data_IF_191702807143
#
_entry.id   IF_191702807143
#
_cell.length_a   1.000
_cell.length_b   1.000
_cell.length_c   1.000
_cell.angle_alpha   90.00
_cell.angle_beta   90.00
_cell.angle_gamma   90.00
#
_symmetry.space_group_name_H-M   'P 1'
#
loop_
_entity.id
_entity.type
_entity.pdbx_description
1 polymer ?
#
# COMPACT_ATOMS: atom_id res chain seq x y z
N UNK A 1 5.20 -0.64 -79.01
CA UNK A 1 5.61 -1.52 -78.15
C UNK A 1 5.87 -0.64 -76.86
N UNK A 2 5.02 -0.38 -75.59
CA UNK A 2 5.22 0.58 -74.27
C UNK A 2 4.97 -0.20 -73.74
N UNK A 3 6.04 -0.80 -72.53
CA UNK A 3 5.99 -1.92 -71.19
C UNK A 3 5.40 -0.71 -70.63
N UNK A 4 4.59 -0.70 -69.73
CA UNK A 4 4.43 -0.16 -68.12
C UNK A 4 4.65 -0.80 -67.09
N UNK A 5 5.69 -0.23 -66.47
CA UNK A 5 6.04 -0.81 -65.18
C UNK A 5 5.20 -0.31 -64.15
N UNK A 6 4.40 -1.16 -63.33
CA UNK A 6 3.52 -1.28 -62.38
C UNK A 6 4.78 -0.92 -61.14
N UNK A 7 4.89 0.21 -60.35
CA UNK A 7 5.33 0.12 -59.16
C UNK A 7 4.67 0.05 -58.05
N UNK A 8 4.50 -1.70 -57.34
CA UNK A 8 3.80 -1.61 -56.17
C UNK A 8 4.41 -1.17 -55.00
N UNK A 9 4.06 0.18 -54.61
CA UNK A 9 4.33 0.56 -53.21
C UNK A 9 3.62 -0.24 -51.91
N UNK A 10 4.39 -1.32 -51.30
CA UNK A 10 4.17 -1.26 -50.34
C UNK A 10 4.41 -0.82 -48.95
N UNK A 11 3.36 0.28 -48.76
CA UNK A 11 3.21 0.70 -47.55
C UNK A 11 3.39 -0.35 -46.06
N UNK A 12 4.59 -0.89 -45.81
CA UNK A 12 4.83 -1.14 -43.96
C UNK A 12 4.67 -0.14 -42.91
N UNK A 13 2.79 -0.28 -42.82
CA UNK A 13 2.21 -0.07 -41.36
C UNK A 13 3.19 -0.48 -40.32
N UNK A 14 4.20 0.21 -39.52
CA UNK A 14 4.44 0.31 -38.38
C UNK A 14 3.55 0.60 -37.23
N UNK A 15 2.57 -0.38 -36.89
CA UNK A 15 2.21 0.16 -35.47
C UNK A 15 3.36 -0.05 -34.53
N UNK A 16 3.67 1.09 -34.44
CA UNK A 16 4.38 1.16 -33.17
C UNK A 16 3.81 1.18 -31.94
N UNK A 17 3.27 0.13 -31.31
CA UNK A 17 2.68 -0.54 -30.09
C UNK A 17 3.78 0.41 -29.26
N UNK A 18 3.23 1.65 -28.91
CA UNK A 18 3.41 2.44 -27.81
C UNK A 18 3.28 1.35 -26.30
N UNK A 19 3.93 0.88 -25.79
CA UNK A 19 3.87 -0.17 -24.77
C UNK A 19 3.96 1.35 -23.42
N UNK A 20 3.13 1.87 -23.19
CA UNK A 20 2.73 2.75 -22.44
C UNK A 20 3.20 1.88 -21.11
N UNK A 21 4.68 1.51 -20.71
CA UNK A 21 5.23 1.57 -19.40
C UNK A 21 4.48 2.48 -18.51
N UNK A 22 3.64 1.82 -17.56
CA UNK A 22 3.03 2.34 -16.33
C UNK A 22 4.26 3.24 -15.42
N UNK A 23 4.80 4.26 -15.61
CA UNK A 23 5.86 5.12 -14.77
C UNK A 23 5.73 4.51 -13.26
N UNK A 24 5.92 3.38 -12.94
CA UNK A 24 6.03 3.06 -11.38
C UNK A 24 6.76 3.92 -11.11
N UNK A 25 6.18 5.14 -9.85
CA UNK A 25 7.38 5.82 -9.01
C UNK A 25 7.63 5.53 -8.52
N UNK A 26 8.88 5.22 -8.66
CA UNK A 26 10.03 4.07 -7.76
C UNK A 26 10.25 4.92 -6.46
N UNK A 27 10.62 4.24 -5.67
CA UNK A 27 10.83 4.43 -4.38
C UNK A 27 12.12 5.45 -4.41
N UNK A 28 12.41 6.32 -3.62
CA UNK A 28 13.60 7.33 -3.24
C UNK A 28 15.23 6.70 -3.89
N UNK A 29 15.82 7.45 -4.67
CA UNK A 29 17.29 6.18 -4.54
C UNK A 29 17.80 5.97 -3.33
N UNK A 30 18.55 4.55 -3.49
CA UNK A 30 18.87 4.06 -1.99
C UNK A 30 17.60 3.20 -1.31
N UNK A 31 16.55 3.46 -1.25
CA UNK A 31 15.74 2.59 -0.62
C UNK A 31 15.54 1.16 -1.36
N UNK A 32 15.07 0.26 0.09
CA UNK A 32 15.43 -1.19 -0.33
C UNK A 32 13.74 -1.67 0.24
N UNK A 33 12.98 -2.28 -0.87
CA UNK A 33 12.49 -3.57 -0.13
C UNK A 33 12.33 -3.95 0.42
N UNK A 34 11.20 -4.25 1.91
CA UNK A 34 11.62 -5.40 2.76
C UNK A 34 10.38 -6.22 3.07
N UNK A 35 8.99 -5.55 2.31
CA UNK A 35 7.55 -6.22 2.17
C UNK A 35 7.09 -5.74 1.12
N UNK A 36 6.13 -6.51 0.59
CA UNK A 36 5.81 -6.60 -0.81
C UNK A 36 4.26 -7.14 -1.08
N UNK A 37 3.29 -6.48 -1.03
CA UNK A 37 1.97 -7.03 -1.75
C UNK A 37 1.46 -6.47 -2.75
N UNK A 38 1.94 -6.56 -4.24
CA UNK A 38 1.10 -6.30 -5.48
C UNK A 38 -0.12 -5.67 -5.72
N UNK A 39 -0.76 -4.78 -6.60
CA UNK A 39 -1.97 -5.07 -6.95
C UNK A 39 -2.68 -5.73 -7.99
N UNK A 40 -4.16 -5.82 -7.77
CA UNK A 40 -4.25 -6.62 -8.40
C UNK A 40 -4.49 -5.86 -10.00
N UNK A 41 -3.93 -5.61 -11.22
CA UNK A 41 -4.26 -5.02 -11.90
C UNK A 41 -4.82 -5.48 -13.25
N UNK A 42 -5.44 -6.50 -13.22
CA UNK A 42 -6.10 -7.50 -14.30
C UNK A 42 -5.43 -9.20 -13.72
N UNK A 43 -7.05 -9.61 -13.78
CA UNK A 43 -6.64 -11.02 -13.92
C UNK A 43 -6.10 -11.42 -15.18
N UNK A 44 -5.45 -12.96 -15.21
CA UNK A 44 -4.87 -13.36 -16.41
C UNK A 44 -6.45 -13.94 -17.15
N UNK A 45 -6.27 -13.58 -18.56
CA UNK A 45 -7.36 -13.86 -19.81
C UNK A 45 -7.42 -15.39 -19.47
N UNK A 46 -8.76 -15.63 -18.88
CA UNK A 46 -8.96 -17.23 -18.66
C UNK A 46 -10.34 -16.82 -20.15
N UNK A 47 -10.42 -18.11 -21.24
CA UNK A 47 -11.59 -17.57 -21.98
C UNK A 47 -12.81 -18.23 -21.43
N UNK A 48 -13.70 -17.15 -21.53
CA UNK A 48 -15.27 -17.34 -21.13
C UNK A 48 -15.13 -16.75 -19.83
N UNK A 49 -13.94 -15.77 -19.02
CA UNK A 49 -13.99 -15.48 -17.93
C UNK A 49 -13.66 -14.02 -18.55
N UNK A 50 -14.55 -13.15 -17.51
CA UNK A 50 -14.17 -11.77 -17.49
C UNK A 50 -13.16 -11.34 -17.24
N UNK A 51 -12.23 -10.29 -17.32
CA UNK A 51 -11.30 -10.35 -16.69
C UNK A 51 -11.81 -9.14 -15.36
N UNK A 52 -10.78 -9.30 -14.36
CA UNK A 52 -11.38 -8.83 -13.09
C UNK A 52 -10.20 -8.06 -12.74
N UNK A 53 -10.28 -6.66 -12.39
CA UNK A 53 -9.06 -5.91 -11.84
C UNK A 53 -8.89 -5.57 -10.48
N UNK A 54 -9.61 -6.37 -9.49
CA UNK A 54 -9.25 -5.79 -8.06
C UNK A 54 -10.73 -5.48 -7.56
N UNK A 55 -10.56 -5.01 -6.20
CA UNK A 55 -11.98 -4.33 -5.92
C UNK A 55 -11.47 -3.11 -4.58
N UNK A 56 -11.79 -2.33 -4.19
CA UNK A 56 -11.15 -1.30 -3.48
C UNK A 56 -12.03 -1.75 -1.76
N UNK A 57 -11.48 -1.69 -0.53
CA UNK A 57 -11.98 -1.28 0.59
C UNK A 57 -11.86 0.30 1.26
N UNK A 58 -13.46 0.33 1.50
CA UNK A 58 -13.18 1.75 1.61
C UNK A 58 -12.97 2.06 3.01
N UNK A 59 -11.72 2.80 3.19
CA UNK A 59 -10.89 3.89 4.03
C UNK A 59 -10.55 5.29 4.24
N UNK A 60 -11.86 5.69 4.16
CA UNK A 60 -12.14 7.23 4.67
C UNK A 60 -12.71 7.65 5.97
N UNK A 61 -11.94 8.95 6.28
CA UNK A 61 -12.57 9.65 7.53
C UNK A 61 -12.98 10.68 7.40
N UNK A 62 -13.80 11.28 7.45
CA UNK A 62 -14.55 12.65 7.57
C UNK A 62 -14.18 13.75 8.73
N UNK A 63 -13.87 14.70 8.28
CA UNK A 63 -13.61 16.65 9.34
C UNK A 63 -13.07 17.59 8.60
N UNK A 64 -12.50 18.09 9.32
CA UNK A 64 -11.69 19.10 9.32
C UNK A 64 -10.46 19.62 9.20
N UNK A 65 -9.74 20.31 8.84
CA UNK A 65 -8.55 19.69 8.64
C UNK A 65 -8.15 19.96 9.77
N UNK A 66 -6.26 18.62 10.17
CA UNK A 66 -6.45 18.11 11.17
C UNK A 66 -5.74 19.51 12.22
N UNK A 67 -6.67 19.68 13.54
CA UNK A 67 -5.39 20.67 14.43
C UNK A 67 -6.01 20.20 15.77
N UNK A 68 -4.88 20.60 16.83
CA UNK A 68 -5.07 19.81 17.91
C UNK A 68 -6.80 20.57 18.62
N UNK A 69 -7.27 21.45 17.97
CA UNK A 69 -8.63 21.92 18.76
C UNK A 69 -9.77 21.32 17.83
N UNK A 70 -9.54 20.91 16.42
CA UNK A 70 -10.97 20.52 15.28
C UNK A 70 -11.32 19.51 15.96
N UNK A 71 -12.52 19.25 15.70
CA UNK A 71 -13.16 17.88 15.80
C UNK A 71 -12.16 17.04 15.18
N UNK A 72 -12.70 15.46 15.43
CA UNK A 72 -11.88 14.47 14.90
C UNK A 72 -12.18 14.18 13.63
N UNK A 73 -11.85 13.35 12.95
CA UNK A 73 -11.97 12.79 12.20
C UNK A 73 -12.67 11.52 12.14
N UNK A 74 -14.04 11.38 11.69
CA UNK A 74 -14.90 10.08 12.16
C UNK A 74 -15.07 9.17 10.37
N UNK A 75 -15.08 8.11 10.62
CA UNK A 75 -15.39 6.94 9.50
C UNK A 75 -15.04 5.66 9.54
N UNK A 76 -14.67 5.03 8.16
CA UNK A 76 -13.78 3.50 7.88
C UNK A 76 -12.26 3.86 7.81
N UNK A 77 -12.12 2.52 8.30
CA UNK A 77 -10.53 2.36 8.35
C UNK A 77 -10.30 1.09 7.50
N UNK A 78 -9.35 0.62 6.71
CA UNK A 78 -9.39 -0.97 6.84
C UNK A 78 -7.29 -0.74 7.14
N UNK A 79 -6.97 -1.92 7.70
CA UNK A 79 -5.93 -2.56 8.05
C UNK A 79 -5.38 -3.65 7.97
N UNK A 80 -4.41 -3.81 7.34
CA UNK A 80 -3.46 -5.18 6.70
C UNK A 80 -2.46 -5.44 7.69
N UNK A 81 -2.29 -7.03 7.89
CA UNK A 81 -0.89 -7.35 8.67
C UNK A 81 0.51 -7.82 7.90
N UNK A 82 1.20 -7.66 8.19
CA UNK A 82 2.86 -8.10 7.72
C UNK A 82 3.44 -8.47 8.72
N UNK A 83 4.72 -9.02 7.88
CA UNK A 83 6.06 -9.15 8.95
C UNK A 83 6.58 -9.24 8.26
N UNK A 84 7.98 -9.11 7.97
CA UNK A 84 9.06 -9.18 7.24
C UNK A 84 10.57 -9.97 7.78
N UNK A 85 11.57 -10.39 7.15
CA UNK A 85 12.89 -10.64 8.14
C UNK A 85 13.92 -9.69 8.68
N UNK A 86 13.84 -8.70 8.39
CA UNK A 86 14.32 -7.33 8.67
C UNK A 86 14.42 -6.34 9.94
N UNK A 87 15.10 -6.34 10.82
CA UNK A 87 15.21 -4.96 11.72
C UNK A 87 15.87 -3.55 11.62
N UNK A 88 15.49 -2.86 10.14
CA UNK A 88 15.45 -2.11 9.43
C UNK A 88 13.93 -1.48 9.84
N UNK A 89 13.93 0.30 9.80
CA UNK A 89 12.80 0.80 9.92
C UNK A 89 12.09 1.29 8.75
N UNK A 90 10.83 1.02 8.95
CA UNK A 90 9.77 1.33 7.45
C UNK A 90 10.18 3.10 7.31
N UNK A 91 11.11 3.34 6.14
CA UNK A 91 10.89 4.78 6.04
C UNK A 91 9.71 5.46 4.81
N UNK A 92 9.82 4.69 3.77
CA UNK A 92 8.58 4.80 2.67
C UNK A 92 7.28 3.84 2.57
N UNK A 93 6.69 4.01 2.58
CA UNK A 93 5.33 3.55 2.63
C UNK A 93 4.37 3.66 0.89
N UNK A 94 4.61 2.29 -0.08
CA UNK A 94 4.00 2.41 -1.47
C UNK A 94 2.11 1.83 -1.08
N UNK A 95 1.14 2.40 -1.62
CA UNK A 95 0.27 1.45 -1.53
C UNK A 95 -0.74 1.62 -2.91
N UNK A 96 -1.69 0.98 -3.20
CA UNK A 96 -2.84 1.84 -4.25
C UNK A 96 -4.34 1.63 -3.87
N UNK A 97 -4.96 2.39 -4.47
CA UNK A 97 -6.53 2.60 -3.93
C UNK A 97 -7.17 3.48 -5.56
N UNK A 98 -8.27 3.43 -5.08
CA UNK A 98 -9.43 4.00 -5.84
C UNK A 98 -9.72 5.02 -5.40
N UNK A 99 -10.80 5.89 -6.35
CA UNK A 99 -11.66 6.71 -5.98
C UNK A 99 -13.34 6.11 -6.24
N UNK A 100 -13.82 5.95 -4.99
CA UNK A 100 -14.90 4.81 -4.88
C UNK A 100 -16.58 6.16 -4.67
N UNK A 101 -17.30 5.31 -5.70
CA UNK A 101 -18.51 5.80 -5.76
C UNK A 101 -19.28 6.29 -7.10
N UNK A 102 -20.03 7.10 -7.62
CA UNK A 102 -20.72 6.81 -8.83
C UNK A 102 -20.46 8.02 -9.65
N UNK A 103 -19.83 8.66 -9.34
CA UNK A 103 -19.29 10.33 -9.95
C UNK A 103 -17.87 9.87 -10.61
N UNK A 104 -17.13 9.01 -10.11
CA UNK A 104 -15.78 8.93 -9.99
C UNK A 104 -14.67 9.87 -10.07
N UNK A 105 -14.20 10.50 -8.83
CA UNK A 105 -13.66 10.91 -8.52
C UNK A 105 -12.85 11.89 -9.82
N UNK A 106 -12.98 13.52 -9.77
CA UNK A 106 -12.67 14.01 -11.04
C UNK A 106 -11.63 15.08 -10.38
N UNK A 107 -11.85 15.69 -9.18
CA UNK A 107 -11.18 16.40 -8.63
C UNK A 107 -9.62 16.88 -8.32
N UNK A 108 -9.01 17.47 -6.86
CA UNK A 108 -7.52 17.33 -6.71
C UNK A 108 -7.30 16.44 -5.70
N UNK A 109 -8.22 15.24 -5.62
CA UNK A 109 -8.08 14.33 -4.99
C UNK A 109 -7.94 14.20 -3.81
N UNK A 110 -7.27 12.95 -2.69
CA UNK A 110 -7.37 12.85 -1.40
C UNK A 110 -6.09 13.61 -0.96
N UNK A 111 -5.97 14.83 0.29
CA UNK A 111 -4.63 15.56 0.50
C UNK A 111 -4.18 15.31 1.65
N UNK A 112 -4.50 14.12 1.87
CA UNK A 112 -4.19 13.64 3.65
C UNK A 112 -4.03 12.15 4.05
N UNK A 113 -3.54 11.53 4.31
CA UNK A 113 -3.89 9.82 4.80
C UNK A 113 -3.16 10.00 6.48
N UNK A 114 -4.13 9.17 6.98
CA UNK A 114 -3.39 9.07 8.36
C UNK A 114 -2.65 7.72 7.95
N UNK A 115 -1.40 7.40 8.26
CA UNK A 115 -0.66 6.08 8.96
C UNK A 115 -0.47 5.74 10.16
N UNK A 116 -0.66 4.38 10.40
CA UNK A 116 -0.99 4.02 11.91
C UNK A 116 0.02 2.52 11.57
N UNK A 117 0.72 2.10 11.99
CA UNK A 117 1.46 1.04 12.85
C UNK A 117 0.80 0.23 14.12
N UNK A 118 0.60 -0.81 14.31
CA UNK A 118 -0.20 -1.27 15.25
C UNK A 118 0.75 -2.32 15.99
N UNK A 119 0.62 -2.67 17.09
CA UNK A 119 1.15 -4.39 17.24
C UNK A 119 -0.03 -5.46 16.94
N UNK A 120 0.54 -6.62 16.70
CA UNK A 120 -0.95 -7.94 16.56
C UNK A 120 -1.31 -8.09 18.01
N UNK A 121 -2.29 -8.31 17.92
CA UNK A 121 -3.50 -9.20 18.78
C UNK A 121 -3.82 -10.23 18.12
N UNK A 122 -3.01 -11.61 18.45
CA UNK A 122 -3.51 -12.98 17.68
C UNK A 122 -4.62 -13.77 17.79
N UNK A 123 -4.92 -13.89 17.02
CA UNK A 123 -6.17 -15.29 17.27
C UNK A 123 -6.47 -15.90 18.52
N UNK A 124 -7.93 -16.14 18.96
CA UNK A 124 -7.97 -16.63 19.66
C UNK A 124 -9.25 -17.22 20.15
N UNK A 125 -9.80 -17.81 21.36
CA UNK A 125 -11.00 -18.72 21.05
C UNK A 125 -11.97 -17.57 20.72
N UNK A 126 -12.44 -16.67 21.49
CA UNK A 126 -13.11 -15.15 21.01
C UNK A 126 -13.42 -14.50 19.59
N UNK A 127 -12.20 -14.90 18.83
CA UNK A 127 -11.52 -14.16 17.71
C UNK A 127 -10.80 -15.26 16.56
N UNK A 128 -11.61 -16.10 16.22
CA UNK A 128 -10.21 -16.93 14.75
C UNK A 128 -9.52 -16.51 14.15
N UNK A 129 -9.36 -14.73 14.16
CA UNK A 129 -8.68 -14.16 13.70
C UNK A 129 -7.44 -13.07 14.31
N UNK A 130 -6.83 -13.45 13.42
CA UNK A 130 -5.32 -11.78 14.41
C UNK A 130 -6.36 -10.45 14.14
N UNK A 131 -5.37 -9.23 14.90
CA UNK A 131 -6.37 -8.07 14.25
C UNK A 131 -5.39 -6.79 14.71
N UNK A 132 -5.19 -6.19 14.79
CA UNK A 132 -4.38 -4.62 15.10
C UNK A 132 -5.26 -4.47 16.72
N UNK A 133 -3.56 -4.09 17.19
CA UNK A 133 -3.76 -3.99 18.37
C UNK A 133 -3.44 -2.74 19.48
N UNK A 134 -2.10 -2.35 20.18
CA UNK A 134 -1.70 -1.26 20.51
C UNK A 134 -1.46 0.11 19.41
N UNK A 135 -1.76 0.90 19.28
CA UNK A 135 -0.99 1.41 18.27
C UNK A 135 0.47 1.84 18.71
N UNK A 136 1.63 1.52 17.96
CA UNK A 136 3.12 1.99 17.88
C UNK A 136 3.77 3.23 17.19
N UNK A 137 2.91 3.57 16.27
CA UNK A 137 3.31 4.75 15.61
C UNK A 137 2.45 5.26 14.37
N UNK A 138 1.94 6.78 15.01
CA UNK A 138 0.82 7.20 14.25
C UNK A 138 1.41 8.38 13.76
N UNK A 139 0.92 8.44 12.13
CA UNK A 139 1.22 9.86 11.71
C UNK A 139 0.22 10.10 10.39
N UNK A 140 0.43 11.53 9.85
CA UNK A 140 -0.33 11.93 8.75
C UNK A 140 0.48 12.19 7.78
N UNK A 141 0.27 12.19 6.57
CA UNK A 141 0.89 12.78 5.23
C UNK A 141 0.45 13.30 4.88
N UNK A 142 1.08 14.38 4.08
CA UNK A 142 0.31 15.17 2.91
C UNK A 142 0.98 14.88 1.18
N UNK A 143 -0.31 15.92 0.45
CA UNK A 143 0.07 15.61 -0.39
C UNK A 143 0.85 16.89 -0.91
N UNK A 144 2.10 15.96 -1.38
CA UNK A 144 3.58 16.90 -1.90
C UNK A 144 4.58 16.31 -2.45
N UNK A 145 5.86 17.01 -2.68
CA UNK A 145 6.72 16.39 -3.24
C UNK A 145 7.44 15.23 -2.36
N UNK A 146 7.96 14.29 -2.64
CA UNK A 146 8.82 13.50 -1.73
C UNK A 146 10.28 13.56 -1.66
N UNK A 147 10.54 13.60 -0.27
CA UNK A 147 11.84 13.86 -0.18
C UNK A 147 12.06 12.97 1.14
N UNK A 148 13.34 12.65 2.04
CA UNK A 148 13.76 11.64 3.18
C UNK A 148 13.33 12.45 4.15
N UNK A 149 12.12 11.56 5.17
CA UNK A 149 11.67 12.13 6.49
C UNK A 149 10.72 13.71 6.41
N UNK A 150 10.18 13.94 5.05
CA UNK A 150 9.29 15.20 4.47
C UNK A 150 7.84 14.65 5.54
N UNK A 151 7.29 14.01 5.72
CA UNK A 151 5.80 13.71 6.11
C UNK A 151 4.80 13.90 4.72
N UNK A 152 5.43 13.39 3.82
CA UNK A 152 4.71 13.71 2.08
C UNK A 152 4.05 12.65 1.42
N UNK A 153 2.87 12.61 0.49
CA UNK A 153 3.24 11.41 -0.46
C UNK A 153 2.70 12.25 -1.87
N UNK A 154 2.80 11.37 -2.77
CA UNK A 154 2.67 11.33 -3.98
C UNK A 154 1.38 10.78 -4.91
N UNK A 155 1.04 10.66 -5.50
CA UNK A 155 -0.11 10.42 -5.93
C UNK A 155 -0.02 9.86 -7.45
N UNK A 156 -0.01 8.94 -8.30
CA UNK A 156 0.58 8.40 -9.85
C UNK A 156 -1.05 7.48 -10.24
N UNK A 157 -1.62 7.93 -11.04
CA UNK A 157 -2.26 7.31 -12.23
C UNK A 157 -1.85 5.74 -12.62
N UNK A 158 -2.06 4.90 -12.23
CA UNK A 158 -1.89 3.14 -12.75
C UNK A 158 -2.31 2.46 -13.46
N UNK A 159 -3.61 2.97 -13.76
CA UNK A 159 -4.71 2.51 -15.17
C UNK A 159 -6.04 3.26 -14.89
N UNK A 160 -6.15 3.63 -16.06
CA UNK A 160 -7.49 4.62 -16.25
C UNK A 160 -8.74 3.55 -16.12
N UNK A 161 -9.70 4.28 -15.94
CA UNK A 161 -11.14 3.73 -15.51
C UNK A 161 -11.65 2.24 -16.30
N UNK A 162 -11.85 1.34 -15.38
CA UNK A 162 -12.61 0.01 -14.99
C UNK A 162 -13.66 0.27 -16.39
N UNK A 163 -13.86 -0.80 -17.44
CA UNK A 163 -14.80 -0.27 -18.08
C UNK A 163 -16.49 -1.22 -17.26
N UNK A 164 -16.24 -1.23 -16.08
CA UNK A 164 -17.36 -2.05 -15.60
C UNK A 164 -17.79 -0.86 -14.26
N UNK A 165 -17.02 -0.77 -13.62
CA UNK A 165 -17.16 0.01 -12.18
C UNK A 165 -16.70 1.51 -12.26
N UNK A 166 -16.03 1.42 -13.71
CA UNK A 166 -15.26 3.15 -14.06
C UNK A 166 -14.43 3.55 -13.04
N UNK A 167 -13.97 2.82 -12.20
CA UNK A 167 -12.78 3.27 -11.44
C UNK A 167 -11.86 3.52 -11.79
N UNK A 168 -10.51 4.07 -11.42
CA UNK A 168 -9.28 4.12 -11.89
C UNK A 168 -8.22 4.03 -10.74
N UNK A 169 -7.01 2.88 -10.80
CA UNK A 169 -6.32 2.53 -9.98
C UNK A 169 -5.12 3.67 -9.93
N UNK A 170 -4.65 4.41 -9.03
CA UNK A 170 -3.84 4.90 -8.00
C UNK A 170 -2.97 4.34 -7.47
N UNK A 171 -1.32 4.87 -7.81
CA UNK A 171 -0.55 4.33 -6.96
C UNK A 171 0.07 5.92 -5.95
N UNK A 172 -0.14 5.31 -4.79
CA UNK A 172 0.40 6.18 -3.56
C UNK A 172 2.09 6.19 -2.79
N UNK A 173 2.56 7.01 -3.29
CA UNK A 173 4.03 7.04 -2.51
C UNK A 173 3.84 8.06 -1.13
N UNK A 174 4.65 7.88 0.14
CA UNK A 174 4.68 8.34 1.16
C UNK A 174 6.24 8.43 1.79
N UNK A 175 7.23 9.37 1.73
CA UNK A 175 8.15 9.76 3.09
C UNK A 175 7.51 9.77 4.54
N UNK A 176 7.75 8.63 4.80
CA UNK A 176 7.20 8.47 6.95
C UNK A 176 8.19 10.05 7.36
N UNK A 177 7.72 11.03 8.00
CA UNK A 177 8.40 11.73 8.93
C UNK A 177 8.88 10.92 10.17
N UNK A 178 8.32 10.12 10.55
CA UNK A 178 9.26 9.47 11.56
C UNK A 178 9.12 7.94 11.18
N UNK A 179 9.83 7.54 11.27
CA UNK A 179 10.36 5.99 10.78
C UNK A 179 9.44 5.15 11.54
N UNK A 180 8.87 3.89 11.28
CA UNK A 180 8.53 2.79 12.41
C UNK A 180 9.95 1.56 12.49
N UNK A 181 10.06 1.41 13.71
CA UNK A 181 10.96 0.68 14.39
C UNK A 181 10.30 -0.85 14.35
N UNK A 182 10.54 -1.88 13.44
CA UNK A 182 10.17 -2.83 13.75
C UNK A 182 11.29 -3.66 14.11
N UNK A 183 10.99 -5.15 15.15
CA UNK A 183 11.85 -6.17 14.65
C UNK A 183 10.97 -7.03 13.35
N UNK A 184 12.61 -8.32 13.00
CA UNK A 184 12.19 -8.88 12.24
C UNK A 184 11.10 -10.38 12.87
N UNK A 185 10.47 -11.00 12.22
CA UNK A 185 9.39 -11.96 12.53
C UNK A 185 8.90 -12.10 13.27
N UNK A 186 8.22 -10.73 13.74
CA UNK A 186 6.53 -9.95 14.55
C UNK A 186 5.97 -9.17 13.38
N UNK A 187 4.96 -9.97 13.77
CA UNK A 187 3.37 -9.27 13.12
C UNK A 187 3.18 -8.11 13.59
N UNK A 188 2.81 -7.10 12.52
CA UNK A 188 2.57 -5.69 12.71
C UNK A 188 0.92 -5.26 11.63
N UNK A 189 0.05 -4.40 12.32
CA UNK A 189 -0.78 -4.04 11.38
C UNK A 189 -0.40 -2.56 10.63
N UNK A 190 -0.40 -2.52 9.81
CA UNK A 190 -0.35 -1.07 8.48
C UNK A 190 -2.31 -0.85 8.42
N UNK A 191 -2.19 0.22 8.88
CA UNK A 191 -3.51 1.48 8.88
C UNK A 191 -3.19 2.55 8.22
N UNK A 192 -4.19 2.74 6.42
CA UNK A 192 -4.12 3.22 5.79
C UNK A 192 -5.21 4.01 5.80
N UNK A 193 -5.51 5.37 6.04
CA UNK A 193 -7.10 6.07 5.85
C UNK A 193 -6.95 7.68 5.40
N UNK A 194 -7.43 7.73 4.39
CA UNK A 194 -7.71 8.90 3.66
C UNK A 194 -8.32 10.07 4.47
N UNK A 195 -7.56 11.38 5.15
CA UNK A 195 -8.37 12.23 5.70
C UNK A 195 -9.00 13.03 4.97
N UNK A 196 -10.49 13.59 5.04
CA UNK A 196 -11.03 14.42 3.91
C UNK A 196 -12.06 15.41 4.70
N UNK A 197 -11.53 16.65 4.56
CA UNK A 197 -12.45 17.84 4.66
C UNK A 197 -13.56 18.08 4.14
N UNK A 198 -14.59 17.37 4.28
CA UNK A 198 -16.01 17.57 3.44
C UNK A 198 -16.25 18.77 3.11
N UNK A 199 -16.01 20.07 3.85
CA UNK A 199 -16.10 21.39 3.73
C UNK A 199 -15.03 22.11 2.84
N UNK A 200 -14.26 21.53 2.42
CA UNK A 200 -13.31 21.78 1.37
C UNK A 200 -13.10 21.01 0.07
N UNK A 201 -13.02 19.66 0.45
CA UNK A 201 -12.45 18.71 -0.13
C UNK A 201 -14.14 18.11 -1.30
N UNK A 202 -15.24 18.33 -0.79
CA UNK A 202 -16.62 17.32 -1.19
C UNK A 202 -16.78 16.22 -0.78
N UNK A 203 -17.54 15.06 -1.03
CA UNK A 203 -17.83 13.73 -0.29
C UNK A 203 -16.38 13.00 -1.63
N UNK A 204 -15.18 13.01 -1.26
CA UNK A 204 -14.43 12.06 -1.22
C UNK A 204 -14.25 10.74 -0.89
N UNK A 205 -14.46 9.96 -0.96
CA UNK A 205 -14.50 8.35 -0.92
C UNK A 205 -13.38 7.61 -1.20
N UNK A 206 -12.58 6.80 -0.60
CA UNK A 206 -11.39 6.51 -0.99
C UNK A 206 -11.09 5.23 -0.31
N UNK A 207 -10.94 4.00 -1.38
CA UNK A 207 -10.88 3.04 -0.79
C UNK A 207 -9.56 2.41 -1.30
N UNK A 208 -8.80 1.40 -0.61
CA UNK A 208 -7.89 0.52 -0.43
C UNK A 208 -7.79 -0.27 -1.51
N UNK A 209 -7.15 -0.64 -2.47
CA UNK A 209 -7.03 -1.74 -3.35
C UNK A 209 -6.54 -2.66 -2.96
N UNK A 210 -6.94 -4.09 -3.40
CA UNK A 210 -6.50 -4.95 -2.97
C UNK A 210 -5.43 -5.99 -3.54
N UNK A 211 -4.82 -7.08 -3.01
CA UNK A 211 -3.36 -7.44 -3.38
C UNK A 211 -3.74 -8.69 -4.85
N UNK A 212 -2.97 -8.46 -5.35
CA UNK A 212 -2.98 -9.51 -6.48
C UNK A 212 -2.46 -11.32 -5.84
N UNK A 213 -3.88 -11.56 -5.25
CA UNK A 213 -3.72 -12.94 -4.55
C UNK A 213 -3.22 -13.97 -5.01
N UNK A 214 -2.94 -14.13 -6.18
CA UNK A 214 -2.20 -15.04 -7.45
C UNK A 214 -0.81 -14.76 -7.42
N UNK A 215 -0.26 -13.57 -6.87
CA UNK A 215 1.10 -13.50 -6.77
C UNK A 215 1.71 -13.42 -5.18
N UNK A 216 2.27 -14.36 -5.00
CA UNK A 216 2.85 -14.77 -3.41
C UNK A 216 4.07 -13.78 -3.26
N UNK A 217 3.75 -13.68 -1.38
CA UNK A 217 4.99 -12.52 -1.18
C UNK A 217 6.24 -12.88 -1.01
N UNK A 218 7.71 -13.02 -2.01
CA UNK A 218 8.52 -12.98 -1.04
C UNK A 218 9.40 -12.99 -0.12
N UNK A 219 8.83 -11.71 0.20
CA UNK A 219 9.56 -10.94 1.35
C UNK A 219 8.98 -11.65 2.50
N UNK A 220 8.10 -11.73 2.65
CA UNK A 220 6.70 -12.55 3.65
C UNK A 220 7.83 -13.22 4.60
N UNK A 221 7.59 -13.42 6.48
CA UNK A 221 8.75 -13.95 7.05
C UNK A 221 8.13 -15.53 6.95
N UNK A 222 8.24 -16.53 6.85
CA UNK A 222 8.29 -17.69 6.97
C UNK A 222 8.46 -18.22 8.52
N UNK A 223 9.17 -17.24 9.60
CA UNK A 223 9.23 -17.50 10.92
C UNK A 223 8.03 -17.28 11.85
N UNK A 224 7.56 -16.26 11.78
CA UNK A 224 6.46 -15.71 12.35
C UNK A 224 5.35 -16.84 11.53
N UNK A 225 4.97 -17.10 10.36
CA UNK A 225 3.96 -17.77 9.70
C UNK A 225 4.54 -18.41 8.61
N UNK A 226 3.97 -19.33 8.29
CA UNK A 226 4.77 -20.56 7.51
C UNK A 226 4.70 -19.50 6.04
N UNK A 227 4.45 -18.36 5.93
CA UNK A 227 4.94 -17.68 4.55
C UNK A 227 3.56 -17.35 3.98
N UNK A 228 3.45 -17.21 2.57
CA UNK A 228 2.04 -17.11 2.11
C UNK A 228 1.25 -18.61 2.00
N UNK A 229 0.14 -18.50 2.38
CA UNK A 229 -0.72 -19.87 2.68
C UNK A 229 -1.44 -19.95 1.18
N UNK A 230 -1.31 -20.99 0.81
CA UNK A 230 -2.63 -21.39 -0.78
C UNK A 230 -3.88 -20.92 0.76
N UNK A 231 -4.93 -20.81 0.09
CA UNK A 231 -6.38 -20.84 0.90
C UNK A 231 -7.09 -21.42 0.08
N UNK A 232 -7.11 -21.44 -1.73
CA UNK A 232 -7.78 -22.30 -2.37
C UNK A 232 -7.48 -21.76 -4.07
N UNK A 233 -8.33 -22.02 -4.69
CA UNK A 233 -8.35 -22.15 -6.05
C UNK A 233 -9.58 -21.12 -6.57
N UNK A 234 -8.78 -20.16 -7.61
CA UNK A 234 -9.80 -19.82 -8.32
C UNK A 234 -9.64 -20.15 -9.91
N UNK A 235 -10.42 -20.30 -10.82
CA UNK A 235 -10.16 -21.11 -11.98
C UNK A 235 -9.29 -21.63 -12.26
N UNK A 236 -8.61 -22.73 -11.07
CA UNK A 236 -7.26 -23.82 -11.51
C UNK A 236 -6.03 -22.46 -10.76
N UNK A 237 -5.93 -21.13 -10.48
CA UNK A 237 -4.96 -20.80 -10.16
C UNK A 237 -5.11 -20.60 -8.51
N UNK A 238 -3.58 -20.95 -8.00
CA UNK A 238 -3.92 -20.90 -6.55
C UNK A 238 -3.94 -19.41 -5.71
N UNK A 239 -5.04 -19.74 -4.58
CA UNK A 239 -4.97 -17.88 -3.86
C UNK A 239 -4.22 -17.87 -2.72
N UNK A 240 -3.36 -16.80 -2.75
CA UNK A 240 -2.60 -16.68 -1.60
C UNK A 240 -3.05 -15.84 -0.72
N UNK A 241 -2.92 -15.95 0.76
CA UNK A 241 -3.22 -14.51 1.76
C UNK A 241 -1.46 -14.97 2.61
N UNK A 242 -1.27 -13.43 3.39
CA UNK A 242 -0.53 -13.45 4.10
C UNK A 242 -1.08 -13.79 5.53
N UNK A 243 -0.72 -14.60 6.64
CA UNK A 243 -1.47 -14.66 7.93
C UNK A 243 -2.96 -14.77 7.70
N UNK A 244 -3.71 -13.56 7.99
CA UNK A 244 -5.02 -13.49 7.59
C UNK A 244 -5.33 -12.34 6.80
N UNK A 245 -6.67 -12.16 6.84
CA UNK A 245 -7.12 -11.40 5.70
C UNK A 245 -7.54 -9.65 6.24
N UNK A 246 -6.99 -8.28 5.76
CA UNK A 246 -7.53 -7.46 6.20
C UNK A 246 -8.87 -7.15 7.06
N UNK A 247 -8.56 -6.21 8.03
CA UNK A 247 -9.23 -6.05 8.87
C UNK A 247 -10.14 -4.86 8.13
N UNK A 248 -11.49 -4.28 8.35
CA UNK A 248 -12.46 -3.21 8.40
C UNK A 248 -12.73 -2.43 10.14
N UNK A 249 -12.77 -1.58 9.69
CA UNK A 249 -13.87 -1.10 11.24
C UNK A 249 -13.60 0.89 11.27
N UNK A 250 -14.64 0.84 12.34
CA UNK A 250 -14.41 2.32 12.05
C UNK A 250 -13.34 3.17 13.07
N UNK A 251 -13.18 4.32 12.48
CA UNK A 251 -12.27 5.29 13.17
C UNK A 251 -12.78 6.24 13.29
N UNK A 252 -12.20 7.24 14.91
CA UNK A 252 -12.54 8.20 15.57
C UNK A 252 -11.04 8.80 15.52
N UNK A 253 -10.19 9.49 15.08
CA UNK A 253 -8.75 9.96 15.36
C UNK A 253 -8.77 11.52 15.18
N UNK A 254 -7.93 12.27 15.97
CA UNK A 254 -7.47 13.35 15.83
C UNK A 254 -6.07 13.41 16.02
N UNK A 255 -5.38 14.49 15.71
CA UNK A 255 -4.52 15.15 15.19
C UNK A 255 -4.23 16.30 16.50
N UNK A 256 -3.26 15.35 17.34
CA UNK A 256 -2.35 16.15 18.57
C UNK A 256 -1.20 16.43 18.38
N UNK A 257 -0.37 15.70 18.26
CA UNK A 257 0.87 16.20 17.45
C UNK A 257 1.79 15.02 16.27
N UNK A 258 2.27 15.17 15.40
CA UNK A 258 2.62 14.54 15.05
C UNK A 258 3.56 13.42 15.34
N UNK A 259 3.43 11.79 14.86
CA UNK A 259 4.22 10.57 15.67
C UNK A 259 4.22 10.49 16.70
N UNK A 260 3.51 11.35 17.84
CA UNK A 260 3.07 10.72 18.57
C UNK A 260 1.56 11.02 19.72
N UNK A 261 1.02 11.45 18.70
CA UNK A 261 -0.09 12.62 19.91
C UNK A 261 -1.37 12.64 18.82
N UNK A 262 -1.22 11.29 17.99
CA UNK A 262 -2.83 10.87 17.64
C UNK A 262 -3.81 10.30 18.93
N UNK A 263 -5.01 10.81 18.98
CA UNK A 263 -5.96 9.47 19.06
C UNK A 263 -6.78 8.68 18.52
N UNK A 264 -6.33 8.02 18.29
CA UNK A 264 -7.19 6.30 18.03
C UNK A 264 -7.83 5.82 18.32
N UNK A 265 -9.45 6.27 18.48
CA UNK A 265 -10.07 5.30 18.72
C UNK A 265 -11.05 4.41 17.67
N UNK A 266 -10.64 3.49 16.68
CA UNK A 266 -10.78 2.37 16.43
C UNK A 266 -11.17 0.64 17.37
N UNK A 267 -12.40 0.72 16.11
CA UNK A 267 -13.36 -0.83 16.53
C UNK A 267 -13.47 -1.30 15.09
N UNK A 268 -13.26 -2.20 14.98
CA UNK A 268 -12.96 -3.36 13.85
C UNK A 268 -14.44 -4.09 13.63
N UNK A 269 -14.98 -4.37 12.66
CA UNK A 269 -16.14 -5.41 12.33
C UNK A 269 -15.40 -6.90 12.50
N UNK A 270 -16.12 -7.21 13.66
CA UNK A 270 -15.93 -8.81 13.02
C UNK A 270 -16.44 -9.27 12.44
N UNK A 271 -17.45 -9.39 12.69
CA UNK A 271 -18.19 -10.06 11.05
C UNK A 271 -18.18 -10.31 10.12
N UNK A 272 -17.14 -9.17 9.20
CA UNK A 272 -16.86 -9.06 7.98
C UNK A 272 -15.91 -10.42 7.85
N UNK A 273 -15.24 -10.99 8.46
CA UNK A 273 -14.65 -11.96 8.45
C UNK A 273 -15.11 -12.93 8.14
N UNK A 274 -15.97 -13.51 9.21
CA UNK A 274 -17.29 -15.01 9.56
C UNK A 274 -17.80 -14.70 8.02
N UNK A 275 -18.46 -14.13 7.21
CA UNK A 275 -19.32 -13.89 6.51
C UNK A 275 -18.72 -14.51 4.92
N UNK A 276 -16.72 -14.43 4.94
CA UNK A 276 -16.45 -14.78 4.01
C UNK A 276 -16.27 -16.26 3.30
N UNK A 277 -15.67 -17.26 4.42
CA UNK A 277 -16.17 -18.65 4.31
C UNK A 277 -16.82 -19.71 4.29
N UNK A 278 -18.65 -19.14 4.01
CA UNK A 278 -19.66 -19.56 3.72
C UNK A 278 -20.18 -19.69 2.61
N UNK A 279 -19.67 -19.06 1.32
CA UNK A 279 -20.07 -19.13 0.15
C UNK A 279 -19.76 -19.75 -1.15
N UNK A 280 -20.12 -20.08 -2.27
CA UNK A 280 -19.44 -20.74 -2.87
C UNK A 280 -18.51 -19.17 -3.35
N UNK A 281 -16.80 -19.46 -3.87
CA UNK A 281 -15.99 -18.95 -3.78
C UNK A 281 -15.93 -17.72 -5.07
N UNK A 282 -16.49 -16.41 -4.22
CA UNK A 282 -16.55 -15.59 -4.51
C UNK A 282 -14.85 -14.37 -4.72
N UNK A 283 -14.92 -13.83 -5.01
CA UNK A 283 -13.28 -12.59 -5.28
C UNK A 283 -13.02 -12.06 -3.95
N UNK A 284 -14.41 -11.88 -3.92
CA UNK A 284 -14.36 -11.23 -2.07
C UNK A 284 -13.96 -12.15 -1.11
N UNK A 285 -14.12 -13.68 -1.00
CA UNK A 285 -13.30 -14.34 -0.29
C UNK A 285 -12.03 -14.69 0.09
N UNK A 286 -11.39 -14.26 -0.76
CA UNK A 286 -9.68 -14.51 -1.11
C UNK A 286 -9.11 -13.41 -1.41
N UNK A 287 -9.35 -12.02 -1.31
CA UNK A 287 -8.67 -10.96 -1.93
C UNK A 287 -9.08 -10.28 -0.67
N UNK A 288 -8.86 -10.29 0.75
CA UNK A 288 -8.83 -8.86 2.09
C UNK A 288 -7.27 -8.52 2.07
N UNK A 289 -6.99 -9.12 1.49
CA UNK A 289 -5.25 -8.08 1.82
C UNK A 289 -5.15 -7.00 0.62
N UNK A 290 -4.78 -6.29 1.05
CA UNK A 290 -4.66 -5.10 0.49
C UNK A 290 -2.73 -4.74 0.21
N UNK A 291 -3.05 -4.01 -1.17
CA UNK A 291 -1.86 -4.00 -2.28
C UNK A 291 -1.19 -3.18 -0.91
N UNK A 292 0.30 -3.19 -0.97
CA UNK A 292 1.15 -2.07 -0.77
C UNK A 292 2.35 -2.90 -0.35
N UNK A 293 3.36 -2.02 -0.39
CA UNK A 293 5.12 -2.10 0.01
C UNK A 293 5.28 -1.11 0.66
N UNK A 294 6.34 -1.79 1.63
CA UNK A 294 7.25 -1.29 2.81
C UNK A 294 9.06 -1.12 2.42
N UNK A 295 9.51 -0.21 2.81
CA UNK A 295 10.83 -0.09 2.50
C UNK A 295 11.52 0.89 3.49
N UNK A 296 12.74 0.10 3.27
CA UNK A 296 13.53 0.84 4.35
C UNK A 296 14.97 1.98 3.57
N UNK A 297 16.03 2.39 4.45
CA UNK A 297 16.87 2.72 3.66
C UNK A 297 18.21 2.06 3.50
N UNK A 298 18.82 2.44 2.77
CA UNK A 298 20.53 1.57 3.11
C UNK A 298 20.96 2.22 4.36
N UNK A 299 21.29 1.56 5.07
CA UNK A 299 21.70 1.64 6.58
C UNK A 299 22.89 1.47 6.42
N UNK A 300 23.97 2.01 6.26
CA UNK A 300 25.34 1.64 6.20
C UNK A 300 25.90 0.67 7.65
N UNK A 301 26.84 -0.58 7.33
CA UNK A 301 26.90 -1.72 7.31
C UNK A 301 27.60 -0.80 8.62
N UNK A 302 27.59 -1.42 10.35
CA UNK A 302 28.07 -0.41 11.67
C UNK A 302 29.63 -0.54 11.00
N UNK A 303 30.10 -1.64 10.80
CA UNK A 303 31.47 -1.16 9.97
C UNK A 303 32.48 -0.69 8.80
N UNK A 304 31.24 -0.08 8.25
CA UNK A 304 31.65 1.58 7.30
C UNK A 304 31.77 2.25 8.16
N UNK A 305 30.98 2.88 9.08
CA UNK A 305 31.10 3.89 9.65
C UNK A 305 32.26 3.91 10.53
N UNK A 306 32.79 2.73 11.22
CA UNK A 306 33.68 2.25 11.76
C UNK A 306 35.46 2.75 10.86
N UNK A 307 35.20 2.30 9.35
CA UNK A 307 36.66 2.35 9.05
C UNK A 307 36.83 3.48 8.32
N UNK A 308 35.34 4.66 7.89
CA UNK A 308 35.86 5.73 7.85
C UNK A 308 36.36 6.54 9.17
N UNK A 309 35.69 6.47 10.27
CA UNK A 309 36.50 6.93 11.30
C UNK A 309 37.53 7.02 11.48
N UNK A 310 38.34 5.03 11.44
CA UNK A 310 39.64 5.17 11.42
C UNK A 310 40.25 5.73 10.39
N UNK A 311 39.67 5.82 9.53
CA UNK A 311 40.46 6.41 8.33
C UNK A 311 40.80 8.12 8.26
N UNK A 312 39.81 8.26 8.92
CA UNK A 312 40.08 9.79 9.02
C UNK A 312 41.09 10.02 10.35
N UNK A 313 41.14 9.19 11.33
CA UNK A 313 42.09 9.47 12.42
C UNK A 313 43.51 9.20 12.00
N UNK A 314 43.42 8.10 11.01
CA UNK A 314 44.89 7.57 10.75
C UNK A 314 45.35 9.29 9.62
N UNK A 315 44.48 9.45 8.61
CA UNK A 315 44.75 10.76 7.85
C UNK A 315 45.19 12.18 8.65
N UNK A 316 44.83 12.27 9.80
CA UNK A 316 44.71 13.37 11.06
C UNK A 316 46.20 13.20 11.57
N UNK A 317 46.37 11.91 11.87
CA UNK A 317 47.72 11.71 12.74
C UNK A 317 49.07 11.78 11.52
N UNK A 318 48.90 11.44 10.82
CA UNK A 318 49.70 11.91 9.09
C UNK A 318 49.97 13.44 8.97
N UNK A 319 49.19 14.15 9.47
CA UNK A 319 49.75 16.06 9.34
C UNK A 319 50.16 15.79 10.23
N UNK A 320 50.61 15.94 11.59
CA UNK A 320 50.92 16.16 12.68
C UNK A 320 52.32 15.66 12.24
N UNK A 321 53.24 15.12 11.63
CA UNK A 321 54.66 15.29 11.32
C UNK A 321 55.24 15.99 10.60
#
# INVERSE_FOLDING_TARGET
MRVRLAIALVTLSMACGICLRAVKADPLPGEILKFQQEPMVATPIIPGVPPFFGHDELSTAYGPAPTPTAPPYQGRFMADDFADRFDTPVLHVQWWGSYMGPDHFTGAGVKQFYIGFESDVPADASQPFSRPGTPLLQQYVTKGPLAPGSGTFTETLIRGPDPVIGESLYQYNAELKCPFFEKSDTVYWLKIVALVDQTQDGPIQWGWHNRDWMVPDPLASPAVVPGEKTVGFVAGVPVWHFQDDAVQGTIITQFINQCSGFTDQSAFEPTHYVAVQDGPPEIEQFSKDLAFNLFTGNVPEPGMISALGLGMLILGLRQRR
#
